data_IF_436621586533
#
_entry.id   IF_436621586533
#
_cell.length_a   1.000
_cell.length_b   1.000
_cell.length_c   1.000
_cell.angle_alpha   90.00
_cell.angle_beta   90.00
_cell.angle_gamma   90.00
#
_symmetry.space_group_name_H-M   'P 1'
#
loop_
_entity.id
_entity.type
_entity.pdbx_description
1 polymer ?
#
# COMPACT_ATOMS: atom_id res chain seq x y z
N UNK A 1 -32.39 -40.59 8.07
CA UNK A 1 -31.32 -40.01 7.46
C UNK A 1 -31.01 -38.86 7.23
N UNK A 2 -31.23 -37.95 8.18
CA UNK A 2 -31.18 -36.79 7.69
C UNK A 2 -29.53 -36.02 8.29
N UNK A 3 -28.85 -36.00 7.72
CA UNK A 3 -27.06 -35.31 8.32
C UNK A 3 -27.12 -33.85 7.97
N UNK A 4 -26.97 -33.12 9.26
CA UNK A 4 -26.62 -31.81 9.05
C UNK A 4 -25.05 -31.53 9.42
N UNK A 5 -25.07 -31.16 7.96
CA UNK A 5 -23.91 -30.62 7.93
C UNK A 5 -23.44 -29.36 8.67
N UNK A 6 -22.69 -29.31 9.93
CA UNK A 6 -22.26 -28.13 10.37
C UNK A 6 -21.19 -27.53 9.78
N UNK A 7 -21.53 -26.78 9.18
CA UNK A 7 -20.37 -25.86 8.51
C UNK A 7 -19.65 -25.35 9.76
N UNK A 8 -18.55 -25.54 10.27
CA UNK A 8 -17.47 -25.04 11.20
C UNK A 8 -17.18 -23.51 10.80
N UNK A 9 -17.65 -22.23 11.08
CA UNK A 9 -17.37 -21.44 10.27
C UNK A 9 -16.20 -20.83 10.58
N UNK A 10 -14.99 -20.88 10.34
CA UNK A 10 -13.42 -20.85 10.77
C UNK A 10 -13.46 -19.33 10.80
N UNK A 11 -13.39 -18.91 12.11
CA UNK A 11 -13.33 -17.55 13.06
C UNK A 11 -11.66 -17.11 12.32
N UNK A 12 -11.91 -16.66 11.10
CA UNK A 12 -10.47 -15.55 10.69
C UNK A 12 -10.41 -14.62 12.02
N UNK A 13 -9.72 -14.88 12.54
CA UNK A 13 -9.26 -13.81 13.93
C UNK A 13 -7.86 -13.14 12.56
N UNK A 14 -8.41 -11.82 12.28
CA UNK A 14 -7.87 -11.04 11.79
C UNK A 14 -6.77 -10.18 13.28
N UNK A 15 -5.98 -11.18 13.22
CA UNK A 15 -4.95 -10.83 14.29
C UNK A 15 -3.85 -9.63 13.90
N UNK A 16 -4.85 -8.54 13.56
CA UNK A 16 -4.20 -7.23 12.83
C UNK A 16 -4.12 -5.97 13.97
N UNK A 17 -4.45 -6.25 15.81
CA UNK A 17 -4.09 -5.33 16.33
C UNK A 17 -2.71 -4.53 16.24
N UNK A 18 -3.29 -3.44 16.74
CA UNK A 18 -1.67 -2.22 16.68
C UNK A 18 -0.86 -2.95 17.79
N UNK A 19 0.56 -2.96 17.34
CA UNK A 19 1.03 -3.84 18.43
C UNK A 19 2.19 -2.39 18.82
N UNK A 20 2.26 -2.24 20.34
CA UNK A 20 3.23 -1.13 20.44
C UNK A 20 4.84 -1.14 20.51
N UNK A 21 5.65 -0.15 20.23
CA UNK A 21 6.41 -0.27 19.49
C UNK A 21 7.31 0.81 20.53
N UNK A 22 8.90 0.87 20.17
CA UNK A 22 10.24 1.80 21.02
C UNK A 22 9.46 2.99 20.32
N UNK A 23 9.55 4.00 21.38
CA UNK A 23 8.91 5.33 21.36
C UNK A 23 7.90 5.93 21.55
N UNK A 24 6.71 4.82 21.81
CA UNK A 24 5.29 4.84 22.06
C UNK A 24 5.07 5.64 22.91
N UNK A 25 3.81 6.46 23.55
CA UNK A 25 4.11 7.05 24.63
C UNK A 25 2.22 6.19 24.84
N UNK A 26 2.43 5.82 26.15
CA UNK A 26 1.12 5.25 26.95
C UNK A 26 0.78 6.03 28.17
N UNK A 27 -0.41 6.28 28.10
CA UNK A 27 -1.56 6.79 29.37
C UNK A 27 -1.58 4.89 30.22
N UNK A 28 -1.61 4.80 31.08
CA UNK A 28 -1.93 3.86 32.59
C UNK A 28 -2.24 4.23 33.33
N UNK A 29 -3.75 3.35 33.62
CA UNK A 29 -4.23 4.47 34.65
C UNK A 29 -4.77 3.10 35.41
N UNK A 30 -4.75 2.98 37.13
CA UNK A 30 -5.44 1.53 37.64
C UNK A 30 -6.54 2.15 38.53
N UNK A 31 -7.42 1.21 38.10
CA UNK A 31 -8.55 1.72 38.91
C UNK A 31 -8.57 1.93 40.13
N UNK A 32 -8.94 2.72 41.04
CA UNK A 32 -9.02 3.14 42.11
C UNK A 32 -7.60 4.02 42.77
N UNK A 33 -6.24 3.64 42.01
CA UNK A 33 -5.36 3.92 42.32
C UNK A 33 -4.80 5.10 41.86
N UNK A 34 -4.80 6.27 41.72
CA UNK A 34 -4.19 7.64 41.16
C UNK A 34 -2.81 7.70 41.33
N UNK A 35 -2.24 7.10 42.24
CA UNK A 35 -1.24 7.33 42.57
C UNK A 35 0.11 6.18 41.76
N UNK A 36 -0.32 5.41 40.66
CA UNK A 36 -0.03 4.38 39.79
C UNK A 36 -0.26 4.75 38.68
N UNK A 37 -0.98 5.82 38.22
CA UNK A 37 -1.27 6.51 37.04
C UNK A 37 0.08 7.11 36.23
N UNK A 38 0.28 6.36 35.30
CA UNK A 38 1.71 7.09 34.70
C UNK A 38 1.23 7.16 32.91
N UNK A 39 2.14 7.97 33.03
CA UNK A 39 2.39 8.40 31.38
C UNK A 39 3.88 8.21 31.11
N UNK A 40 4.26 7.25 30.07
CA UNK A 40 5.48 6.25 30.06
C UNK A 40 5.87 6.33 29.02
N UNK A 41 6.81 6.36 28.11
CA UNK A 41 7.51 6.15 27.05
C UNK A 41 7.99 4.69 26.96
N UNK A 42 7.77 4.04 25.73
CA UNK A 42 8.24 2.63 25.34
C UNK A 42 9.88 2.87 25.14
N UNK A 43 10.56 2.33 25.92
CA UNK A 43 12.51 2.99 25.55
C UNK A 43 12.60 1.82 24.37
N UNK A 44 14.21 2.20 23.88
CA UNK A 44 14.43 1.28 22.83
C UNK A 44 14.78 0.02 23.23
N UNK A 45 14.86 -0.67 24.36
CA UNK A 45 14.95 -1.64 24.91
C UNK A 45 13.36 -2.33 24.79
N UNK A 46 12.53 -1.47 24.53
CA UNK A 46 11.07 -2.32 24.66
C UNK A 46 10.29 -2.28 25.37
N UNK A 47 10.75 -2.16 26.97
CA UNK A 47 10.17 -1.59 28.34
C UNK A 47 8.96 -0.23 28.49
N UNK A 48 8.62 -0.32 29.49
CA UNK A 48 8.26 1.12 30.61
C UNK A 48 8.37 0.84 31.75
N UNK A 49 9.10 1.73 32.69
CA UNK A 49 9.43 1.30 33.85
C UNK A 49 8.01 2.12 34.57
N UNK A 50 6.94 0.92 35.03
CA UNK A 50 6.11 1.13 35.81
C UNK A 50 6.03 0.85 37.54
N UNK A 51 5.39 2.05 38.12
CA UNK A 51 5.58 2.08 39.29
C UNK A 51 5.32 0.36 40.40
N UNK A 52 6.16 0.13 41.24
CA UNK A 52 6.32 -0.92 42.58
C UNK A 52 6.74 -2.16 41.45
N UNK A 53 6.24 -2.43 40.59
CA UNK A 53 6.81 -3.18 39.67
C UNK A 53 7.85 -3.48 38.62
N UNK A 54 8.52 -2.28 38.09
CA UNK A 54 9.88 -2.09 37.44
C UNK A 54 9.56 -1.98 36.38
N UNK A 55 10.74 -2.48 35.29
CA UNK A 55 10.87 -2.62 33.69
C UNK A 55 9.52 -3.29 33.64
N UNK A 56 8.56 -3.54 32.71
CA UNK A 56 8.03 -3.95 31.62
C UNK A 56 7.90 -4.06 30.58
N UNK A 57 7.73 -5.17 29.72
CA UNK A 57 7.96 -5.45 28.45
C UNK A 57 6.78 -4.79 27.74
N UNK A 58 6.43 -3.61 26.73
CA UNK A 58 5.44 -3.45 25.91
C UNK A 58 5.51 -3.24 24.56
N UNK A 59 7.08 -3.78 23.83
CA UNK A 59 6.95 -3.41 22.47
C UNK A 59 6.45 -4.37 21.49
N UNK A 60 5.89 -5.25 20.96
CA UNK A 60 5.47 -6.42 20.13
C UNK A 60 3.89 -6.89 20.86
N UNK A 61 3.59 -6.29 21.55
CA UNK A 61 2.56 -6.95 21.78
C UNK A 61 1.31 -5.84 21.89
N UNK A 62 0.00 -6.27 22.08
CA UNK A 62 -0.77 -5.11 22.01
C UNK A 62 -1.50 -4.02 23.57
N UNK A 63 -2.19 -3.11 23.10
CA UNK A 63 -2.02 -2.83 24.62
C UNK A 63 -2.88 -3.64 25.91
N UNK A 64 -4.36 -4.46 24.55
CA UNK A 64 -4.66 -5.25 26.23
C UNK A 64 -3.58 -6.47 26.72
N UNK A 65 -2.48 -6.59 25.96
CA UNK A 65 -1.65 -7.36 26.23
C UNK A 65 -0.94 -7.23 27.49
N UNK A 66 -0.36 -5.81 27.38
CA UNK A 66 0.58 -5.07 28.41
C UNK A 66 -0.66 -4.68 29.38
N UNK A 67 -2.03 -4.44 29.23
CA UNK A 67 -2.89 -4.10 30.47
C UNK A 67 -2.93 -5.61 31.51
N UNK A 68 -3.03 -6.57 31.20
CA UNK A 68 -3.01 -8.13 31.62
C UNK A 68 -1.63 -8.28 31.87
N UNK A 69 -0.33 -8.49 31.43
CA UNK A 69 0.91 -7.71 32.03
C UNK A 69 0.93 -7.50 32.95
N UNK A 70 0.67 -5.80 33.05
CA UNK A 70 1.21 -5.26 34.34
C UNK A 70 -0.23 -5.49 35.54
N UNK A 71 -1.35 -5.90 35.11
CA UNK A 71 -1.98 -6.60 35.96
C UNK A 71 -1.94 -7.71 36.48
N UNK A 72 -1.25 -8.63 35.85
CA UNK A 72 -0.50 -10.07 36.70
C UNK A 72 0.59 -9.62 37.44
N UNK A 73 1.29 -8.85 37.79
CA UNK A 73 2.48 -8.56 37.90
C UNK A 73 2.23 -7.66 39.21
N UNK A 74 1.21 -6.81 39.45
CA UNK A 74 0.35 -5.62 40.28
C UNK A 74 -0.24 -6.92 41.24
N UNK A 75 -0.31 -7.75 40.79
CA UNK A 75 -1.20 -8.93 41.65
C UNK A 75 -0.43 -9.83 42.29
N UNK A 76 0.45 -10.62 41.28
CA UNK A 76 1.58 -11.85 41.87
C UNK A 76 2.97 -10.93 42.70
N UNK A 77 2.86 -9.92 42.51
CA UNK A 77 3.79 -9.04 43.53
C UNK A 77 2.92 -8.39 45.23
N UNK A 78 1.72 -8.88 45.12
CA UNK A 78 1.21 -8.54 46.05
C UNK A 78 0.89 -7.29 46.60
N UNK A 79 0.65 -6.13 45.52
CA UNK A 79 0.67 -4.59 45.63
C UNK A 79 -0.58 -4.58 45.62
N UNK A 80 -1.56 -5.14 44.99
CA UNK A 80 -3.11 -4.55 44.70
C UNK A 80 -3.45 -6.26 44.55
N UNK A 81 -4.66 -5.99 45.02
CA UNK A 81 -5.76 -7.41 44.98
C UNK A 81 -6.57 -7.07 43.94
N UNK A 82 -7.02 -8.12 42.80
CA UNK A 82 -7.51 -7.99 42.06
C UNK A 82 -7.28 -6.14 41.04
N UNK A 83 -6.14 -6.15 40.47
CA UNK A 83 -6.20 -4.75 39.76
C UNK A 83 -6.55 -4.27 38.26
N UNK A 84 -7.26 -3.99 38.18
CA UNK A 84 -8.16 -3.19 36.82
C UNK A 84 -7.34 -2.28 36.28
N UNK A 85 -6.43 -2.54 35.22
CA UNK A 85 -5.77 -1.45 34.39
C UNK A 85 -6.26 -1.34 32.87
N UNK A 86 -5.83 0.15 32.64
CA UNK A 86 -6.22 0.37 31.73
C UNK A 86 -5.54 0.95 30.63
N UNK A 87 -5.15 0.52 29.34
CA UNK A 87 -4.00 1.37 28.60
C UNK A 87 -4.11 1.99 27.26
N UNK A 88 -3.92 3.29 27.12
CA UNK A 88 -3.87 3.87 26.41
C UNK A 88 -2.79 4.25 25.34
N UNK A 89 -2.70 3.98 23.69
CA UNK A 89 -1.70 4.78 23.16
C UNK A 89 -1.87 6.18 23.32
N UNK A 90 -1.28 7.09 23.19
CA UNK A 90 -1.21 8.85 23.15
C UNK A 90 -0.30 9.30 21.78
N UNK A 91 0.53 8.70 21.78
CA UNK A 91 1.52 9.20 20.52
C UNK A 91 1.62 7.68 20.10
N UNK A 92 1.57 7.73 18.86
CA UNK A 92 1.89 6.49 17.90
C UNK A 92 3.42 6.74 17.54
N UNK A 93 4.43 6.90 17.48
CA UNK A 93 5.37 6.88 17.56
C UNK A 93 6.74 5.63 16.50
N UNK A 94 6.14 4.67 17.07
CA UNK A 94 7.06 3.41 16.46
C UNK A 94 6.38 2.99 15.23
N UNK A 95 5.42 3.92 14.39
CA UNK A 95 5.14 2.95 13.41
C UNK A 95 5.60 4.25 12.08
N UNK A 96 6.53 3.77 11.02
CA UNK A 96 6.45 4.57 10.15
C UNK A 96 7.04 3.87 8.74
N UNK A 97 6.13 4.66 8.07
CA UNK A 97 6.39 4.21 6.24
C UNK A 97 7.29 5.27 5.39
N UNK A 98 7.08 4.88 4.40
CA UNK A 98 8.33 5.34 3.06
C UNK A 98 6.67 5.60 2.05
N UNK A 99 6.71 6.62 1.46
CA UNK A 99 5.25 6.73 0.55
C UNK A 99 6.59 7.58 -0.80
N UNK A 100 6.93 6.50 -1.94
CA UNK A 100 8.05 7.49 -2.82
C UNK A 100 7.36 7.43 -4.03
N UNK A 101 7.80 7.92 -4.63
CA UNK A 101 7.44 8.12 -6.06
C UNK A 101 6.64 9.23 -6.80
N UNK A 102 5.92 8.87 -7.67
CA UNK A 102 5.07 9.93 -8.15
C UNK A 102 3.95 10.31 -7.61
N UNK A 103 4.13 11.02 -6.05
CA UNK A 103 3.19 11.95 -5.11
C UNK A 103 3.33 13.14 -5.09
N UNK A 104 2.33 13.72 -4.75
CA UNK A 104 2.79 15.42 -4.32
C UNK A 104 4.23 15.58 -3.29
N UNK A 105 4.01 14.96 -2.01
CA UNK A 105 4.63 14.75 -0.97
C UNK A 105 5.72 13.43 -0.72
N UNK A 106 6.87 13.12 -1.76
CA UNK A 106 7.06 11.85 -1.47
C UNK A 106 8.55 12.29 -0.27
N UNK A 107 8.22 11.09 0.99
CA UNK A 107 9.00 10.79 1.78
C UNK A 107 8.25 10.03 2.99
N UNK A 108 9.27 10.21 4.41
CA UNK A 108 8.59 9.18 5.35
C UNK A 108 8.01 9.89 6.30
N UNK A 109 7.02 9.04 6.61
CA UNK A 109 5.59 9.64 7.94
C UNK A 109 5.17 8.43 8.68
N UNK A 110 5.04 9.68 9.61
CA UNK A 110 4.50 8.69 10.93
C UNK A 110 3.15 7.97 10.55
N UNK A 111 2.84 7.16 11.16
CA UNK A 111 1.57 6.54 11.68
C UNK A 111 1.17 6.46 12.61
N UNK A 112 -0.10 7.50 12.99
CA UNK A 112 -1.14 8.08 14.31
C UNK A 112 -2.04 7.18 14.59
N UNK A 113 -2.59 6.25 13.78
CA UNK A 113 -3.31 4.69 13.72
C UNK A 113 -3.07 3.89 12.83
N UNK A 114 -3.87 2.88 12.90
CA UNK A 114 -4.10 2.02 12.19
C UNK A 114 -4.63 2.43 10.87
N UNK A 115 -3.91 2.27 9.89
CA UNK A 115 -4.13 2.92 8.83
C UNK A 115 -3.71 1.98 7.60
N UNK A 116 -4.70 2.23 5.54
CA UNK A 116 -4.02 1.51 4.81
C UNK A 116 -3.48 2.42 3.91
N UNK A 117 -3.22 2.18 2.77
CA UNK A 117 -3.01 2.48 1.60
C UNK A 117 -3.33 4.12 1.34
N UNK A 118 -4.95 4.10 1.10
CA UNK A 118 -5.00 5.39 0.39
C UNK A 118 -5.04 6.61 2.12
N UNK A 119 -4.40 6.12 3.23
CA UNK A 119 -4.17 7.06 4.15
C UNK A 119 -3.13 7.24 4.16
N UNK A 120 -2.09 6.62 3.79
CA UNK A 120 -0.59 6.94 3.46
C UNK A 120 -1.00 7.98 2.25
N UNK A 121 -1.37 7.81 0.85
CA UNK A 121 -1.31 8.30 -0.13
C UNK A 121 -2.43 10.05 0.34
N UNK A 122 -3.17 10.04 0.73
CA UNK A 122 -3.61 11.33 1.46
C UNK A 122 -2.47 12.22 2.48
N UNK A 123 -1.74 11.35 3.13
CA UNK A 123 -0.91 12.13 3.66
C UNK A 123 0.31 12.73 3.07
N UNK A 124 0.61 11.98 1.81
CA UNK A 124 1.94 12.43 0.53
C UNK A 124 1.00 13.40 -0.21
N UNK A 125 -0.36 13.68 0.04
CA UNK A 125 -1.10 14.90 -0.59
C UNK A 125 -1.88 14.20 -2.28
N UNK A 126 -1.47 12.60 -2.34
CA UNK A 126 -2.45 12.66 -3.37
C UNK A 126 -1.38 12.02 -4.45
N UNK A 127 -1.60 11.33 -5.58
CA UNK A 127 -0.98 10.69 -6.68
C UNK A 127 -1.00 11.98 -7.67
N UNK A 128 0.14 12.11 -8.21
CA UNK A 128 0.47 13.33 -9.24
C UNK A 128 -0.17 12.64 -10.52
N UNK A 129 -0.84 13.92 -11.42
CA UNK A 129 -1.06 13.52 -12.86
C UNK A 129 -0.38 12.70 -13.63
N UNK A 130 0.68 12.69 -13.50
CA UNK A 130 1.52 11.57 -14.61
C UNK A 130 2.42 10.12 -13.54
N UNK A 131 1.42 9.94 -12.03
CA UNK A 131 1.58 8.90 -11.64
C UNK A 131 0.70 7.63 -12.20
N UNK A 132 0.83 6.64 -11.83
CA UNK A 132 0.47 5.26 -12.26
C UNK A 132 -1.13 5.38 -11.07
N UNK A 133 -2.18 4.88 -11.73
CA UNK A 133 -3.07 3.98 -11.26
C UNK A 133 -3.18 3.05 -9.96
N UNK A 134 -2.08 2.22 -10.83
CA UNK A 134 -1.55 1.23 -9.75
C UNK A 134 -0.22 1.69 -8.68
N UNK A 135 -0.81 1.20 -7.52
CA UNK A 135 0.59 1.52 -6.78
C UNK A 135 1.12 0.23 -5.76
N UNK A 136 2.37 0.34 -6.04
CA UNK A 136 3.09 -0.93 -5.45
C UNK A 136 3.36 -0.68 -3.48
N UNK A 137 2.80 -1.53 -3.11
CA UNK A 137 3.17 -1.83 -1.72
C UNK A 137 3.89 -2.89 -1.60
N UNK A 138 5.36 -2.42 -1.25
CA UNK A 138 6.58 -3.26 -0.79
C UNK A 138 6.74 -3.59 0.97
N UNK A 139 6.44 -4.79 1.07
CA UNK A 139 6.60 -5.16 2.75
C UNK A 139 7.50 -6.33 2.72
N UNK A 140 8.85 -5.26 3.63
CA UNK A 140 9.47 -6.77 4.64
C UNK A 140 9.56 -7.19 5.38
N UNK A 141 9.40 -8.81 5.96
CA UNK A 141 9.33 -9.12 7.04
C UNK A 141 10.07 -10.68 6.82
N UNK A 142 10.48 -10.92 7.98
CA UNK A 142 11.55 -11.65 8.65
C UNK A 142 12.56 -11.93 7.20
N UNK A 143 12.88 -10.97 6.71
CA UNK A 143 13.93 -11.04 5.65
C UNK A 143 13.35 -11.48 4.55
N UNK A 144 12.09 -11.41 3.88
CA UNK A 144 11.73 -11.60 2.90
C UNK A 144 10.63 -10.15 2.79
N UNK A 145 10.89 -10.19 1.09
CA UNK A 145 10.15 -8.73 0.37
C UNK A 145 9.15 -9.46 0.00
N UNK A 146 7.78 -8.89 -0.27
CA UNK A 146 6.64 -9.15 -1.11
C UNK A 146 6.34 -8.03 -1.64
N UNK A 147 5.68 -7.88 -2.85
CA UNK A 147 4.83 -6.63 -3.60
C UNK A 147 3.57 -6.79 -3.80
N UNK A 148 2.88 -5.77 -3.35
CA UNK A 148 1.56 -6.37 -3.73
C UNK A 148 0.94 -4.91 -4.67
N UNK A 149 0.53 -4.98 -5.81
CA UNK A 149 0.22 -4.02 -6.94
C UNK A 149 -1.42 -3.90 -6.02
N UNK A 150 -1.42 -2.36 -5.86
CA UNK A 150 -3.29 -2.30 -5.72
C UNK A 150 -3.59 -1.38 -6.82
N UNK A 151 -4.52 -1.59 -6.90
CA UNK A 151 -5.50 -0.96 -8.24
C UNK A 151 -6.05 0.29 -7.53
N UNK A 152 -5.73 1.51 -7.61
CA UNK A 152 -6.81 2.61 -7.08
C UNK A 152 -7.73 2.77 -7.93
N UNK A 153 -8.16 3.00 -8.70
CA UNK A 153 -9.38 2.57 -9.49
C UNK A 153 -10.35 1.75 -9.39
N UNK A 154 -9.71 0.09 -9.33
CA UNK A 154 -10.66 -0.40 -8.82
C UNK A 154 -11.35 -0.61 -7.12
N UNK A 155 -10.24 0.22 -6.46
CA UNK A 155 -10.87 0.78 -4.95
C UNK A 155 -12.24 0.94 -4.76
N UNK A 156 -12.34 1.83 -5.83
CA UNK A 156 -13.94 2.74 -5.40
C UNK A 156 -15.11 2.47 -6.61
N UNK A 157 -14.71 1.06 -6.74
CA UNK A 157 -15.84 -0.12 -7.55
C UNK A 157 -16.06 -1.15 -6.41
N UNK A 158 -17.65 -1.27 -6.22
CA UNK A 158 -18.15 -2.29 -5.64
C UNK A 158 -17.32 -3.63 -5.21
N UNK A 159 -17.09 -3.88 -4.36
CA UNK A 159 -16.08 -5.04 -3.89
C UNK A 159 -14.22 -4.72 -3.68
N UNK A 160 -14.18 -3.86 -4.46
CA UNK A 160 -12.69 -3.04 -4.44
C UNK A 160 -11.74 -2.92 -3.23
N UNK A 161 -12.89 -2.54 -2.11
CA UNK A 161 -12.73 -1.79 -0.69
C UNK A 161 -11.54 -3.05 -0.27
N UNK A 162 -11.68 -4.13 -0.49
CA UNK A 162 -10.81 -5.67 0.51
C UNK A 162 -9.46 -5.58 -0.08
N UNK A 163 -9.24 -4.78 -1.92
CA UNK A 163 -7.98 -4.89 -1.97
C UNK A 163 -7.05 -3.46 -1.36
N UNK A 164 -7.78 -2.57 -0.52
CA UNK A 164 -7.39 -1.46 0.28
C UNK A 164 -6.64 -2.15 1.70
N UNK A 165 -5.48 -2.14 1.47
CA UNK A 165 -4.38 -2.94 2.38
C UNK A 165 -3.75 -1.91 3.62
N UNK A 166 -4.07 -2.69 4.90
CA UNK A 166 -3.49 -2.47 5.59
C UNK A 166 -1.95 -2.19 5.81
N UNK A 167 -1.70 -1.24 6.38
CA UNK A 167 -0.31 -0.08 5.85
C UNK A 167 0.84 -0.64 7.46
N UNK A 168 1.81 -0.91 7.93
CA UNK A 168 2.36 -1.21 9.34
C UNK A 168 3.67 -0.36 8.68
N UNK A 169 4.74 -0.72 10.07
CA UNK A 169 5.88 0.09 10.37
C UNK A 169 6.93 -0.47 9.10
N UNK A 170 7.54 -0.07 8.44
CA UNK A 170 8.81 -0.07 7.33
C UNK A 170 7.78 -0.38 6.30
N UNK A 171 6.56 -0.48 5.92
CA UNK A 171 6.06 -0.56 4.88
C UNK A 171 6.34 0.86 3.68
N UNK A 172 6.46 0.18 2.52
CA UNK A 172 6.75 1.28 1.13
C UNK A 172 5.64 1.22 0.59
N UNK A 173 4.86 2.53 0.37
CA UNK A 173 4.06 2.99 -0.75
C UNK A 173 4.93 3.45 -1.71
N UNK A 174 5.11 2.83 -3.07
CA UNK A 174 5.52 3.16 -4.12
C UNK A 174 4.70 3.76 -5.14
N UNK A 175 4.78 4.73 -5.91
CA UNK A 175 3.71 4.98 -7.29
C UNK A 175 4.79 5.17 -8.05
N UNK A 176 4.41 4.53 -9.51
CA UNK A 176 5.42 4.42 -10.00
C UNK A 176 4.83 5.64 -10.97
N UNK A 177 5.86 6.07 -12.47
CA UNK A 177 5.15 6.65 -13.56
C UNK A 177 4.33 6.01 -13.95
N UNK A 178 3.27 6.89 -14.78
CA UNK A 178 1.95 6.10 -15.47
C UNK A 178 2.53 5.59 -16.66
N UNK A 179 2.12 4.14 -16.93
CA UNK A 179 2.70 3.39 -18.49
C UNK A 179 2.17 4.85 -19.61
N UNK A 180 3.25 4.85 -20.78
CA UNK A 180 2.85 5.92 -21.93
C UNK A 180 3.49 4.66 -22.78
N UNK A 181 2.50 5.14 -24.35
CA UNK A 181 2.99 4.52 -25.28
C UNK A 181 3.80 5.50 -26.11
N UNK A 182 4.26 5.69 -27.64
CA UNK A 182 4.40 6.73 -28.24
C UNK A 182 3.59 6.28 -29.97
N UNK A 183 3.34 7.31 -30.11
CA UNK A 183 2.32 7.58 -31.65
C UNK A 183 3.13 8.38 -32.79
N UNK A 184 3.74 7.94 -33.60
CA UNK A 184 4.24 8.97 -34.71
C UNK A 184 4.29 8.42 -36.43
N UNK A 185 4.80 9.20 -37.18
CA UNK A 185 4.07 9.23 -38.91
C UNK A 185 3.11 9.72 -38.61
N UNK A 186 2.12 8.98 -39.89
CA UNK A 186 1.16 9.27 -40.19
C UNK A 186 -0.19 9.30 -40.03
N UNK A 187 -0.20 10.16 -38.72
CA UNK A 187 -1.37 10.15 -37.55
C UNK A 187 -1.86 11.76 -37.81
N UNK A 188 -3.04 12.15 -36.93
CA UNK A 188 -3.64 13.67 -36.73
C UNK A 188 -3.16 14.38 -35.85
N UNK A 189 -2.35 13.23 -34.76
CA UNK A 189 -1.99 14.05 -33.56
C UNK A 189 -0.89 12.83 -33.24
N UNK A 190 1.05 12.78 -33.49
CA UNK A 190 1.67 12.14 -33.00
C UNK A 190 2.01 12.75 -31.72
N UNK A 191 2.51 12.05 -30.56
CA UNK A 191 3.15 12.24 -29.33
C UNK A 191 2.67 11.05 -28.18
N UNK A 192 3.02 11.34 -27.58
CA UNK A 192 3.15 10.48 -26.32
C UNK A 192 1.73 10.22 -25.82
N UNK A 193 1.37 9.26 -25.18
CA UNK A 193 -0.35 8.83 -24.62
C UNK A 193 -0.17 7.81 -23.17
N UNK A 194 -0.92 8.15 -22.72
CA UNK A 194 -1.30 7.28 -21.55
C UNK A 194 -1.90 5.57 -22.12
N UNK A 195 -0.60 5.06 -21.45
CA UNK A 195 -1.42 3.36 -21.70
C UNK A 195 -2.55 3.28 -20.72
N UNK A 196 -3.63 2.62 -21.18
CA UNK A 196 -4.44 1.77 -19.99
C UNK A 196 -4.80 0.38 -20.21
N UNK A 197 -5.18 -0.38 -19.61
CA UNK A 197 -5.19 -1.31 -19.47
C UNK A 197 -5.82 -2.13 -20.33
N UNK A 198 -5.59 -2.90 -20.83
CA UNK A 198 -6.19 -3.92 -22.01
C UNK A 198 -6.31 -3.23 -23.51
N UNK A 199 -5.28 -2.01 -23.71
CA UNK A 199 -5.50 -0.87 -24.57
C UNK A 199 -5.16 -2.16 -26.37
N UNK A 200 -5.60 -1.77 -27.06
CA UNK A 200 -5.52 -1.92 -28.62
C UNK A 200 -4.93 -0.95 -29.40
N UNK A 201 -4.42 -1.00 -30.57
CA UNK A 201 -3.57 -0.39 -31.39
C UNK A 201 -5.07 0.34 -32.24
N UNK A 202 -6.22 0.20 -32.16
CA UNK A 202 -7.01 0.64 -32.65
C UNK A 202 -7.39 1.93 -31.50
N UNK A 203 -7.28 1.82 -30.19
CA UNK A 203 -8.03 2.28 -29.48
C UNK A 203 -6.62 3.47 -29.43
N UNK A 204 -5.76 3.20 -29.41
CA UNK A 204 -4.28 3.98 -28.98
C UNK A 204 -4.41 4.87 -30.55
N UNK A 205 -4.15 4.12 -31.80
CA UNK A 205 -4.68 5.22 -33.20
C UNK A 205 -6.08 6.22 -32.99
N UNK A 206 -6.89 5.54 -32.26
CA UNK A 206 -8.65 6.55 -31.77
C UNK A 206 -7.76 7.46 -31.01
N UNK A 207 -6.81 7.69 -29.89
CA UNK A 207 -6.46 8.62 -28.99
C UNK A 207 -5.35 9.36 -30.15
N UNK A 208 -4.69 9.40 -30.77
CA UNK A 208 -3.73 9.82 -31.69
C UNK A 208 -4.87 10.54 -32.65
N UNK A 209 -6.08 10.75 -32.46
CA UNK A 209 -6.94 11.07 -34.11
C UNK A 209 -7.42 10.37 -35.34
N UNK A 210 -6.65 9.25 -34.84
CA UNK A 210 -6.96 8.11 -36.80
C UNK A 210 -5.61 8.30 -37.27
N UNK A 211 -5.54 7.96 -38.30
CA UNK A 211 -4.67 8.33 -39.77
C UNK A 211 -4.84 9.25 -40.63
N UNK A 212 -3.87 9.93 -40.83
CA UNK A 212 -4.13 10.79 -41.67
C UNK A 212 -4.25 10.43 -43.36
N UNK A 213 -5.10 11.61 -44.27
CA UNK A 213 -5.29 11.05 -45.27
C UNK A 213 -4.27 9.99 -46.10
N UNK A 214 -3.41 10.47 -46.06
CA UNK A 214 -1.57 9.46 -46.10
C UNK A 214 -1.40 8.44 -45.49
N UNK A 215 -1.94 8.48 -43.78
CA UNK A 215 -1.49 7.22 -43.41
C UNK A 215 -1.81 5.67 -44.17
N UNK A 216 -1.34 4.54 -43.53
CA UNK A 216 -2.28 3.39 -44.30
C UNK A 216 -2.25 2.57 -42.95
N UNK A 217 -3.36 1.72 -43.23
CA UNK A 217 -3.26 0.56 -42.09
C UNK A 217 -2.66 -0.61 -42.37
N UNK A 218 -2.48 -0.76 -43.63
CA UNK A 218 -0.96 -1.47 -43.62
C UNK A 218 0.59 -1.41 -43.26
N UNK A 219 0.66 -0.05 -43.48
CA UNK A 219 1.89 0.20 -42.85
C UNK A 219 1.99 0.76 -41.32
N UNK A 220 0.92 0.29 -41.11
CA UNK A 220 0.90 0.69 -38.88
C UNK A 220 2.18 -0.91 -38.69
N UNK A 221 2.56 -0.13 -37.89
CA UNK A 221 4.26 -1.34 -37.18
C UNK A 221 3.79 -0.47 -35.79
N UNK A 222 4.66 -1.43 -34.74
CA UNK A 222 5.28 -1.39 -34.06
C UNK A 222 6.75 -1.66 -33.48
N UNK A 223 6.67 -0.42 -33.12
CA UNK A 223 8.41 -0.90 -32.57
C UNK A 223 8.56 -1.17 -31.20
N UNK A 224 8.74 -2.49 -30.62
CA UNK A 224 8.75 -2.76 -28.98
C UNK A 224 10.09 -3.41 -28.94
N UNK A 225 10.57 -3.52 -27.69
CA UNK A 225 12.03 -3.63 -26.60
C UNK A 225 11.22 -5.03 -26.17
N UNK A 226 12.52 -5.84 -27.00
CA UNK A 226 12.08 -7.74 -26.65
C UNK A 226 13.18 -7.83 -25.44
N UNK A 227 12.56 -8.59 -24.48
CA UNK A 227 13.33 -9.21 -23.37
C UNK A 227 14.57 -8.97 -22.81
N UNK A 228 15.47 -8.90 -24.17
CA UNK A 228 16.90 -8.54 -24.33
C UNK A 228 17.20 -7.05 -24.36
N UNK A 229 16.20 -6.41 -23.97
CA UNK A 229 16.84 -4.97 -24.47
C UNK A 229 16.73 -4.24 -26.03
N UNK A 230 16.63 -5.30 -26.75
CA UNK A 230 16.47 -4.78 -28.48
C UNK A 230 15.47 -4.49 -28.73
N UNK A 231 15.15 -2.99 -29.69
CA UNK A 231 14.12 -2.95 -30.33
C UNK A 231 14.14 -3.70 -31.29
N UNK A 232 12.65 -4.09 -31.55
CA UNK A 232 11.91 -4.89 -32.70
C UNK A 232 10.80 -4.57 -33.60
N UNK A 233 10.81 -4.38 -34.89
CA UNK A 233 10.07 -3.72 -35.74
C UNK A 233 8.82 -5.13 -36.28
N UNK A 234 7.25 -5.22 -35.18
CA UNK A 234 6.63 -6.04 -35.13
C UNK A 234 5.51 -5.55 -36.78
N UNK A 235 4.90 -6.36 -36.93
CA UNK A 235 3.65 -6.05 -37.83
C UNK A 235 2.98 -6.66 -36.93
N UNK A 236 1.84 -5.27 -37.24
CA UNK A 236 0.12 -5.72 -35.87
C UNK A 236 -0.49 -5.69 -36.16
N UNK A 237 -1.84 -6.13 -35.71
CA UNK A 237 -3.28 -6.11 -36.07
C UNK A 237 -3.76 -4.90 -35.48
N UNK A 238 -4.88 -4.37 -35.80
CA UNK A 238 -5.44 -3.71 -34.89
C UNK A 238 -6.38 -4.06 -33.35
N UNK A 239 -6.47 -5.25 -33.31
CA UNK A 239 -7.07 -6.05 -32.02
C UNK A 239 -5.56 -6.00 -31.57
N UNK A 240 -4.56 -6.08 -31.60
CA UNK A 240 -3.55 -6.61 -31.04
C UNK A 240 -2.94 -5.47 -29.80
N UNK A 241 -2.94 -6.09 -28.50
CA UNK A 241 -2.71 -4.98 -27.19
C UNK A 241 -1.09 -4.55 -27.89
N UNK A 242 -1.11 -3.08 -26.90
CA UNK A 242 -0.29 -1.87 -26.65
C UNK A 242 0.38 -2.67 -25.69
N UNK A 243 2.06 -1.72 -25.95
CA UNK A 243 2.51 -2.06 -24.20
C UNK A 243 3.18 -0.84 -23.98
N UNK A 244 3.58 -0.95 -22.43
CA UNK A 244 4.32 -0.29 -22.24
C UNK A 244 5.52 -0.01 -22.70
N UNK A 245 6.08 1.40 -22.97
CA UNK A 245 7.05 2.12 -23.98
C UNK A 245 7.00 1.51 -25.39
N UNK A 246 5.92 0.66 -26.13
CA UNK A 246 5.78 0.77 -27.37
C UNK A 246 6.19 1.76 -28.23
N UNK A 247 6.63 1.68 -29.53
CA UNK A 247 6.17 2.86 -30.57
C UNK A 247 5.29 2.40 -31.64
N UNK A 248 4.10 2.59 -31.53
CA UNK A 248 3.82 3.33 -32.77
C UNK A 248 3.72 3.42 -33.81
N UNK A 249 4.07 3.17 -35.25
CA UNK A 249 4.64 4.01 -36.39
C UNK A 249 3.41 3.30 -37.30
N UNK A 250 2.93 4.87 -38.25
CA UNK A 250 1.92 4.87 -39.41
C UNK A 250 2.87 5.30 -40.45
N UNK A 251 3.12 4.58 -41.39
CA UNK A 251 3.93 5.25 -42.90
C UNK A 251 2.62 5.17 -43.53
N UNK A 252 3.71 6.17 -44.72
CA UNK A 252 2.53 6.64 -45.68
C UNK A 252 2.10 5.48 -46.39
N UNK A 253 0.88 5.75 -47.25
CA UNK A 253 0.64 5.13 -48.63
C UNK A 253 1.05 4.92 -49.53
N UNK A 254 1.70 4.18 -49.99
CA UNK A 254 2.27 4.17 -51.46
C UNK A 254 1.14 3.71 -52.32
N UNK A 255 0.75 4.75 -52.78
CA UNK A 255 -0.34 4.50 -53.74
C UNK A 255 -1.89 4.68 -53.32
#
# INVERSE_FOLDING_TARGET
MLCALLLAASAWSADNDYRMGTGDVLHITVYGQPDLTTDARVSETGTITFPLIGDVRMADITPAQGENEIAQRLSTGGFIIKPFVTLNVVQYRSQHISVLGRVNRPGQYTLEKISRVTDALALAGGIIIDGADTVTLVRTRDGKTSYHDIDMVALFKPGGEASNELIQDGDIVNVARQPMFYIYGEVQRPGAFRLEQNMSVVQALSLGGGLTPRGTQRGIRILRRDDKGAMQELDVQLADPVRKDDVIYVKESLF
#
